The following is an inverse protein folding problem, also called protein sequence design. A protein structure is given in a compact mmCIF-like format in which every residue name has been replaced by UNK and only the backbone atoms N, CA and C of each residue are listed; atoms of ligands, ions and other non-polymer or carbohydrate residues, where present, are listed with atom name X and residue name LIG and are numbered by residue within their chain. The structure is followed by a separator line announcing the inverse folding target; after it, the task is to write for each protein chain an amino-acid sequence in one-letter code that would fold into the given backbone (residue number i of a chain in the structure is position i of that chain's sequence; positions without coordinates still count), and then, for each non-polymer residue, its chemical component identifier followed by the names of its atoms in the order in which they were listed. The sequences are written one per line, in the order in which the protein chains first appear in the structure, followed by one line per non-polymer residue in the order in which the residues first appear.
data_IF_739964688415
#
_entry.id   IF_739964688415
#
_cell.length_a   1.000
_cell.length_b   1.000
_cell.length_c   1.000
_cell.angle_alpha   90.00
_cell.angle_beta   90.00
_cell.angle_gamma   90.00
#
_symmetry.space_group_name_H-M   'P 1'
#
loop_
_entity.id
_entity.type
_entity.pdbx_description
1 polymer ?
#
# COMPACT_ATOMS: atom_id res chain seq x y z
N UNK A 1 -19.64 8.40 3.09
CA UNK A 1 -18.75 9.39 3.15
C UNK A 1 -18.10 9.32 2.90
N UNK A 2 -17.55 10.00 1.72
CA UNK A 2 -16.28 10.53 1.05
C UNK A 2 -15.50 11.54 1.76
N UNK A 3 -14.29 10.35 1.93
CA UNK A 3 -13.28 11.41 2.79
C UNK A 3 -11.95 10.48 1.93
N UNK A 4 -11.06 11.60 1.53
CA UNK A 4 -10.19 11.84 0.89
C UNK A 4 -8.82 11.68 2.14
N UNK A 5 -8.29 10.62 2.48
CA UNK A 5 -7.25 10.89 3.21
C UNK A 5 -5.85 11.80 2.60
N UNK A 6 -5.83 13.24 2.78
CA UNK A 6 -4.80 13.64 2.54
C UNK A 6 -3.16 13.04 2.69
N UNK A 7 -2.54 12.12 2.70
CA UNK A 7 -1.06 11.79 2.82
C UNK A 7 -0.07 13.31 2.17
N UNK A 8 0.42 13.28 2.88
CA UNK A 8 1.60 14.46 2.48
C UNK A 8 2.30 14.25 1.15
N UNK A 9 2.23 15.46 0.35
CA UNK A 9 2.89 15.46 -1.05
C UNK A 9 4.41 16.11 -1.11
N UNK A 10 5.08 15.06 -0.36
CA UNK A 10 7.26 15.31 0.08
C UNK A 10 7.48 15.50 -0.85
N UNK A 11 7.05 16.31 -1.89
CA UNK A 11 8.30 17.39 -2.83
C UNK A 11 7.83 18.65 -2.83
N UNK A 12 9.16 19.25 -2.84
CA UNK A 12 9.77 20.95 -2.71
C UNK A 12 9.37 21.30 -4.44
N UNK A 13 9.04 20.76 -4.84
CA UNK A 13 8.83 21.07 -6.31
C UNK A 13 7.83 20.29 -7.14
N UNK A 14 6.15 20.65 -6.87
CA UNK A 14 4.87 19.88 -7.81
C UNK A 14 4.90 20.35 -8.46
N UNK A 15 5.12 19.08 -9.48
CA UNK A 15 4.96 19.33 -11.00
C UNK A 15 3.12 18.91 -11.29
N UNK A 16 2.56 19.26 -12.19
CA UNK A 16 1.12 19.38 -12.66
C UNK A 16 1.17 17.51 -13.39
N UNK A 17 0.05 16.89 -12.81
CA UNK A 17 0.40 15.50 -13.61
C UNK A 17 0.44 13.98 -12.61
N UNK A 18 0.43 13.16 -13.24
CA UNK A 18 0.58 11.50 -12.67
C UNK A 18 1.99 10.75 -12.85
N UNK A 19 2.97 11.25 -11.60
CA UNK A 19 4.00 9.94 -11.89
C UNK A 19 3.76 8.61 -11.91
N UNK A 20 4.69 7.65 -12.60
CA UNK A 20 4.95 6.28 -12.01
C UNK A 20 5.71 5.96 -11.87
N UNK A 21 6.31 5.30 -10.84
CA UNK A 21 7.34 4.62 -9.81
C UNK A 21 7.50 3.35 -10.01
N UNK A 22 8.04 2.35 -10.45
CA UNK A 22 8.17 0.83 -10.65
C UNK A 22 9.67 0.45 -9.84
N UNK A 23 8.95 -0.45 -8.90
CA UNK A 23 10.10 -0.88 -8.03
C UNK A 23 10.56 -2.74 -7.80
N UNK A 24 11.20 -3.21 -7.95
CA UNK A 24 11.15 -4.74 -8.40
C UNK A 24 10.92 -5.82 -6.98
N UNK A 25 10.18 -6.22 -6.54
CA UNK A 25 10.02 -6.67 -5.05
C UNK A 25 11.58 -8.04 -4.95
N UNK A 26 12.03 -7.45 -4.24
CA UNK A 26 13.12 -9.21 -3.89
C UNK A 26 11.88 -10.14 -3.69
N UNK A 27 12.87 -11.54 -4.32
CA UNK A 27 12.22 -12.49 -5.18
C UNK A 27 11.96 -13.55 -3.78
N UNK A 28 13.28 -13.34 -2.78
CA UNK A 28 12.43 -14.09 -1.43
C UNK A 28 11.83 -13.41 -0.73
N UNK A 29 11.28 -11.78 -0.68
CA UNK A 29 10.23 -11.46 -0.09
C UNK A 29 9.39 -11.71 -0.72
N UNK A 30 8.41 -12.11 -2.17
CA UNK A 30 7.73 -12.28 -2.99
C UNK A 30 7.38 -13.50 -2.74
N UNK A 31 8.38 -14.69 -2.16
CA UNK A 31 8.20 -16.29 -1.42
C UNK A 31 7.82 -16.24 -0.11
N UNK A 32 8.27 -15.49 0.38
CA UNK A 32 7.69 -15.06 1.69
C UNK A 32 5.96 -14.53 1.95
N UNK A 33 5.81 -13.97 0.93
CA UNK A 33 4.47 -13.70 1.07
C UNK A 33 3.77 -14.56 0.91
N UNK A 34 4.03 -15.60 -0.55
CA UNK A 34 3.00 -16.39 -1.00
C UNK A 34 3.47 -17.30 -0.08
N UNK A 35 4.15 -17.88 0.98
CA UNK A 35 4.20 -18.56 1.96
C UNK A 35 3.06 -18.22 3.26
N UNK A 36 3.23 -16.98 3.42
CA UNK A 36 2.26 -16.67 4.56
C UNK A 36 0.42 -16.41 3.92
N UNK A 37 0.48 -16.06 2.60
CA UNK A 37 -0.77 -16.05 2.09
C UNK A 37 -1.53 -17.50 2.63
N UNK A 38 -0.44 -18.81 1.52
CA UNK A 38 -0.88 -20.09 2.52
C UNK A 38 -0.96 -20.26 3.82
N UNK A 39 -0.15 -19.95 4.74
CA UNK A 39 -0.14 -20.19 6.03
C UNK A 39 -1.61 -19.94 6.79
N UNK A 40 -2.04 -18.81 6.34
CA UNK A 40 -3.11 -18.09 6.80
C UNK A 40 -4.99 -18.56 5.68
N UNK A 41 -4.32 -19.16 4.32
CA UNK A 41 -5.61 -19.30 3.91
C UNK A 41 -6.45 -18.53 2.85
N UNK A 42 -5.46 -17.58 2.58
CA UNK A 42 -5.93 -15.89 2.38
C UNK A 42 -5.56 -15.93 0.48
N UNK A 43 -5.73 -15.47 -0.05
CA UNK A 43 -5.40 -14.88 -1.59
C UNK A 43 -4.08 -13.93 -1.43
N UNK A 44 -3.11 -14.25 -2.13
CA UNK A 44 -1.67 -12.75 -1.72
C UNK A 44 -2.41 -11.78 -2.39
N UNK A 45 -3.22 -11.28 -3.08
CA UNK A 45 -3.92 -9.74 -2.92
C UNK A 45 -4.67 -9.46 -1.64
N UNK A 46 -5.43 -10.07 -0.61
CA UNK A 46 -5.49 -9.84 0.82
C UNK A 46 -4.07 -9.64 1.61
N UNK A 47 -3.13 -10.08 1.91
CA UNK A 47 -1.71 -9.95 2.44
C UNK A 47 -1.49 -8.72 1.80
N UNK A 48 -1.20 -8.16 0.55
CA UNK A 48 -0.89 -6.87 0.11
C UNK A 48 -1.70 -5.54 -0.33
N UNK A 49 -2.87 -6.42 -0.14
CA UNK A 49 -3.50 -5.29 0.55
C UNK A 49 -3.53 -4.48 2.04
N UNK A 50 -3.70 -5.73 2.63
CA UNK A 50 -3.60 -5.22 4.16
C UNK A 50 -1.75 -4.44 4.12
N UNK A 51 -0.83 -5.10 3.30
CA UNK A 51 0.63 -3.74 3.32
C UNK A 51 0.28 -2.84 2.64
N UNK A 52 -0.35 -2.19 2.02
CA UNK A 52 -0.88 -1.51 1.50
C UNK A 52 -1.41 -0.43 2.54
N UNK A 53 -3.15 -0.67 3.27
CA UNK A 53 -3.29 -0.69 4.13
C UNK A 53 -2.68 0.50 5.57
N UNK A 54 -1.49 -0.88 5.88
CA UNK A 54 -1.21 -0.62 6.97
C UNK A 54 0.24 0.93 6.17
N UNK A 55 0.94 0.57 5.19
CA UNK A 55 1.42 2.09 5.08
C UNK A 55 0.75 3.36 4.93
N UNK A 56 -0.54 2.84 4.36
CA UNK A 56 -1.77 4.35 3.91
C UNK A 56 -1.67 4.73 5.73
N UNK A 57 -2.11 4.12 6.76
CA UNK A 57 -2.45 4.40 8.25
C UNK A 57 -1.00 5.23 8.53
N UNK A 58 0.08 4.69 8.29
CA UNK A 58 1.48 5.24 8.82
C UNK A 58 1.61 6.06 8.15
N UNK A 59 1.55 6.67 7.17
CA UNK A 59 1.73 7.90 6.48
C UNK A 59 0.61 9.26 6.71
N UNK A 60 -0.76 8.75 6.73
CA UNK A 60 -1.58 9.51 7.36
C UNK A 60 -1.79 9.65 9.05
N UNK A 61 -1.34 8.67 9.90
CA UNK A 61 -1.40 8.79 11.09
C UNK A 61 -2.75 8.27 11.56
N UNK A 62 -3.74 7.63 10.57
CA UNK A 62 -5.03 6.96 10.81
C UNK A 62 -4.61 5.68 10.85
N UNK A 63 -5.64 5.39 12.04
CA UNK A 63 -5.99 4.08 12.75
C UNK A 63 -6.57 2.90 11.86
N UNK A 64 -7.74 3.99 11.08
CA UNK A 64 -8.74 3.03 9.95
C UNK A 64 -8.49 3.76 8.82
N UNK A 65 -8.57 3.07 7.73
CA UNK A 65 -8.36 3.56 6.01
C UNK A 65 -8.89 2.94 5.67
N UNK A 66 -9.58 3.21 4.35
CA UNK A 66 -10.67 2.99 3.28
C UNK A 66 -9.93 3.18 2.10
N UNK A 67 -9.37 2.23 1.57
CA UNK A 67 -9.30 2.46 -0.14
C UNK A 67 -9.83 1.78 -1.19
N UNK A 68 -10.29 2.23 -2.04
CA UNK A 68 -11.15 1.82 -2.87
C UNK A 68 -11.04 2.44 -4.32
N UNK A 69 -11.23 2.14 -5.33
CA UNK A 69 -11.66 3.01 -6.44
C UNK A 69 -13.00 3.48 -7.05
#
# INVERSE_FOLDING_TARGET
MTGFTAVPRWTLNPVPGAGEHETAIPAELVAALRRLAKELDVPLSSVLLTAHAKVLGALSGEREVCTGY
#
